data_IF_711293674518
#
_entry.id   IF_711293674518
#
_cell.length_a   1.000
_cell.length_b   1.000
_cell.length_c   1.000
_cell.angle_alpha   90.00
_cell.angle_beta   90.00
_cell.angle_gamma   90.00
#
_symmetry.space_group_name_H-M   'P 1'
#
loop_
_entity.id
_entity.type
_entity.pdbx_description
1 polymer ?
#
# COMPACT_ATOMS: atom_id res chain seq x y z
N UNK A 1 39.72 17.76 7.11
CA UNK A 1 38.26 17.59 6.24
C UNK A 1 38.16 16.43 5.23
N UNK A 2 37.22 15.51 5.95
CA UNK A 2 36.65 14.59 5.60
C UNK A 2 34.99 14.11 5.85
N UNK A 3 34.09 15.36 5.79
CA UNK A 3 32.81 14.87 6.87
C UNK A 3 31.75 15.27 5.74
N UNK A 4 31.88 15.61 4.46
CA UNK A 4 30.47 15.90 3.92
C UNK A 4 29.72 15.11 2.68
N UNK A 5 30.63 13.77 2.70
CA UNK A 5 29.40 13.06 1.44
C UNK A 5 28.53 12.08 1.61
N UNK A 6 28.39 11.71 2.82
CA UNK A 6 27.52 11.29 3.57
C UNK A 6 26.33 10.93 3.58
N UNK A 7 25.90 12.41 3.73
CA UNK A 7 24.17 12.29 4.19
C UNK A 7 23.06 12.30 3.30
N UNK A 8 23.42 12.64 1.49
CA UNK A 8 22.96 12.34 0.36
C UNK A 8 22.34 11.16 -0.02
N UNK A 9 22.94 10.10 0.53
CA UNK A 9 22.33 9.30 -0.07
C UNK A 9 21.47 8.22 0.56
N UNK A 10 20.52 8.73 2.23
CA UNK A 10 18.94 8.39 2.89
C UNK A 10 18.17 9.80 2.51
N UNK A 11 18.51 10.43 1.22
CA UNK A 11 17.43 11.40 1.13
C UNK A 11 16.35 11.13 0.07
N UNK A 12 17.10 9.84 -1.35
CA UNK A 12 16.57 9.40 -2.04
C UNK A 12 16.36 7.92 -1.24
N UNK A 13 15.04 7.35 -0.97
CA UNK A 13 14.56 5.64 -0.32
C UNK A 13 15.59 4.90 -1.14
N UNK A 14 15.47 3.48 -0.41
CA UNK A 14 16.31 2.15 -0.82
C UNK A 14 16.29 2.18 -2.71
N UNK A 15 17.27 2.00 -3.48
CA UNK A 15 17.17 1.95 -4.96
C UNK A 15 16.11 1.24 -5.95
N UNK A 16 15.94 -0.32 -5.13
CA UNK A 16 14.56 -0.72 -5.51
C UNK A 16 13.28 -0.33 -5.43
N UNK A 17 13.01 0.53 -4.55
CA UNK A 17 11.71 1.08 -4.17
C UNK A 17 11.93 2.44 -5.40
N UNK A 18 13.02 3.42 -6.08
CA UNK A 18 12.62 4.24 -6.78
C UNK A 18 12.80 3.13 -8.51
N UNK A 19 13.61 1.99 -8.26
CA UNK A 19 13.10 0.93 -9.77
C UNK A 19 11.44 0.85 -9.46
N UNK A 20 10.80 0.44 -8.72
CA UNK A 20 9.67 0.00 -8.23
C UNK A 20 8.76 1.02 -8.95
N UNK A 21 8.92 2.19 -7.92
CA UNK A 21 8.24 3.38 -8.79
C UNK A 21 7.86 3.81 -9.95
N UNK A 22 9.19 4.08 -10.96
CA UNK A 22 9.54 3.96 -11.93
C UNK A 22 8.55 2.77 -13.23
N UNK A 23 8.91 1.64 -12.64
CA UNK A 23 8.13 0.97 -13.72
C UNK A 23 6.40 0.86 -13.21
N UNK A 24 6.09 1.03 -12.34
CA UNK A 24 4.87 1.57 -11.57
C UNK A 24 4.55 2.46 -12.59
N UNK A 25 4.89 3.97 -12.66
CA UNK A 25 4.35 4.54 -13.92
C UNK A 25 4.34 4.09 -14.97
N UNK A 26 4.95 3.92 -15.44
CA UNK A 26 5.50 2.91 -16.84
C UNK A 26 4.09 2.32 -17.32
N UNK A 27 3.89 1.11 -16.00
CA UNK A 27 2.65 0.05 -16.05
C UNK A 27 1.15 1.02 -16.58
N UNK A 28 1.37 1.95 -15.60
CA UNK A 28 -0.05 2.64 -14.85
C UNK A 28 -0.44 3.49 -16.04
N UNK A 29 0.98 4.36 -16.94
CA UNK A 29 0.73 5.10 -18.38
C UNK A 29 0.14 4.46 -19.12
N UNK A 30 0.08 3.22 -19.07
CA UNK A 30 -0.58 2.13 -20.55
C UNK A 30 0.80 1.92 -21.41
N UNK A 31 2.31 2.19 -21.16
CA UNK A 31 3.19 2.18 -21.97
C UNK A 31 3.30 0.28 -21.60
N UNK A 32 2.43 -0.09 -21.15
CA UNK A 32 2.51 -1.64 -20.99
C UNK A 32 1.07 -2.00 -20.58
N UNK A 33 0.63 -3.07 -21.88
CA UNK A 33 -0.63 -3.64 -21.70
C UNK A 33 -1.27 -4.50 -20.52
N UNK A 34 -2.11 -4.33 -20.09
CA UNK A 34 -3.03 -5.47 -19.03
C UNK A 34 -2.81 -6.47 -19.64
N UNK A 35 -2.15 -7.40 -18.67
CA UNK A 35 -1.60 -9.15 -19.35
C UNK A 35 -0.31 -9.62 -20.06
N UNK A 36 0.36 -7.87 -20.29
CA UNK A 36 2.00 -7.90 -21.26
C UNK A 36 2.71 -8.89 -20.17
N UNK A 37 3.19 -9.70 -20.86
CA UNK A 37 5.05 -10.01 -19.87
C UNK A 37 5.53 -9.09 -20.07
N UNK A 38 6.63 -8.92 -19.05
CA UNK A 38 7.71 -8.04 -18.61
C UNK A 38 8.80 -8.84 -19.19
N UNK A 39 10.06 -8.01 -20.15
CA UNK A 39 10.74 -8.51 -20.36
C UNK A 39 11.54 -9.41 -19.27
N UNK A 40 12.14 -10.36 -19.79
CA UNK A 40 13.22 -11.21 -18.76
C UNK A 40 14.43 -10.38 -17.74
N UNK A 41 14.52 -10.54 -16.74
CA UNK A 41 14.82 -9.82 -15.70
C UNK A 41 16.25 -9.16 -16.44
N UNK A 42 17.20 -10.11 -16.70
CA UNK A 42 18.54 -9.85 -16.89
C UNK A 42 18.46 -8.34 -18.21
N UNK A 43 17.46 -8.63 -19.05
CA UNK A 43 17.10 -7.39 -20.67
C UNK A 43 16.42 -6.12 -19.36
N UNK A 44 15.81 -6.52 -18.55
CA UNK A 44 14.83 -5.54 -17.87
C UNK A 44 16.07 -4.34 -17.05
N UNK A 45 16.82 -5.16 -16.72
CA UNK A 45 18.15 -5.13 -15.83
C UNK A 45 18.75 -3.88 -15.92
N UNK A 46 19.47 -4.28 -17.37
CA UNK A 46 20.13 -4.06 -18.55
C UNK A 46 19.68 -2.40 -19.03
N UNK A 47 18.36 -2.69 -19.13
CA UNK A 47 17.70 -0.92 -19.78
C UNK A 47 17.64 -0.53 -18.93
N UNK A 48 17.59 -0.59 -17.40
CA UNK A 48 16.95 0.58 -16.79
C UNK A 48 18.54 0.56 -15.58
N UNK A 49 19.72 0.27 -16.16
CA UNK A 49 20.83 0.40 -15.76
C UNK A 49 21.19 -0.35 -14.14
N UNK A 50 20.10 -1.07 -13.20
CA UNK A 50 20.47 -1.43 -12.56
C UNK A 50 20.71 -2.97 -12.05
N UNK A 51 21.49 -3.34 -10.68
CA UNK A 51 21.52 -4.93 -10.93
C UNK A 51 20.42 -5.54 -10.61
N UNK A 52 20.83 -7.04 -11.05
CA UNK A 52 19.32 -7.43 -11.26
C UNK A 52 18.63 -8.11 -9.74
N UNK A 53 19.76 -7.89 -8.92
CA UNK A 53 18.54 -8.04 -7.25
C UNK A 53 18.21 -6.68 -6.74
N UNK A 54 18.25 -5.57 -7.66
CA UNK A 54 17.63 -4.53 -6.80
C UNK A 54 16.29 -4.51 -8.19
N UNK A 55 16.44 -5.06 -9.29
CA UNK A 55 15.35 -5.25 -9.86
C UNK A 55 14.60 -6.05 -9.25
N UNK A 56 14.94 -7.55 -9.15
CA UNK A 56 14.51 -8.45 -8.47
C UNK A 56 13.41 -8.19 -7.10
N UNK A 57 14.18 -7.16 -6.37
CA UNK A 57 13.45 -6.45 -5.28
C UNK A 57 12.45 -5.31 -5.63
N UNK A 58 12.70 -4.71 -7.01
CA UNK A 58 11.26 -3.52 -7.33
C UNK A 58 10.15 -4.59 -7.92
N UNK A 59 10.30 -5.50 -8.39
CA UNK A 59 9.31 -6.43 -9.09
C UNK A 59 8.94 -6.95 -8.00
N UNK A 60 9.44 -7.43 -7.40
CA UNK A 60 8.72 -8.33 -6.04
C UNK A 60 7.84 -7.57 -5.52
N UNK A 61 8.11 -6.13 -4.79
CA UNK A 61 7.26 -4.75 -4.69
C UNK A 61 5.89 -4.82 -5.67
N UNK A 62 6.26 -4.88 -7.28
CA UNK A 62 5.30 -4.94 -8.00
C UNK A 62 4.44 -5.81 -7.73
N UNK A 63 4.72 -7.31 -7.64
CA UNK A 63 3.97 -8.23 -7.37
C UNK A 63 3.46 -8.33 -5.90
N UNK A 64 3.56 -7.34 -5.27
CA UNK A 64 3.38 -7.57 -3.73
C UNK A 64 1.98 -7.02 -4.02
N UNK A 65 2.08 -5.53 -4.64
CA UNK A 65 1.24 -4.55 -5.19
C UNK A 65 -0.41 -4.94 -5.84
N UNK A 66 0.44 -5.86 -6.56
CA UNK A 66 -0.93 -6.71 -7.58
C UNK A 66 -0.96 -6.06 -8.60
N UNK A 67 0.15 -5.02 -9.10
CA UNK A 67 0.30 -4.62 -10.51
C UNK A 67 0.87 -5.32 -11.36
N UNK A 68 1.79 -6.37 -11.28
CA UNK A 68 2.66 -7.26 -11.79
C UNK A 68 2.24 -8.86 -11.12
N UNK A 69 2.26 -9.98 -11.83
CA UNK A 69 1.85 -11.24 -11.18
C UNK A 69 3.19 -12.32 -11.88
N UNK A 70 3.90 -13.05 -11.31
CA UNK A 70 4.47 -14.00 -11.16
C UNK A 70 3.69 -15.47 -11.61
N UNK A 71 4.34 -16.35 -12.63
CA UNK A 71 3.75 -17.46 -13.49
C UNK A 71 4.66 -18.23 -13.53
N UNK A 72 4.99 -19.03 -12.52
CA UNK A 72 5.82 -20.10 -12.60
C UNK A 72 6.19 -20.66 -13.90
N UNK A 73 7.57 -20.32 -14.29
CA UNK A 73 8.13 -20.64 -15.26
C UNK A 73 7.56 -20.04 -16.74
N UNK A 74 6.97 -19.48 -16.37
CA UNK A 74 6.67 -18.38 -17.66
C UNK A 74 6.77 -16.99 -17.27
N UNK A 75 7.06 -16.48 -16.43
CA UNK A 75 7.48 -15.08 -16.54
C UNK A 75 6.51 -13.95 -15.55
N UNK A 76 7.04 -13.03 -15.88
CA UNK A 76 6.17 -11.73 -14.78
C UNK A 76 5.32 -10.95 -15.52
N UNK A 77 3.93 -10.41 -15.44
CA UNK A 77 3.08 -10.53 -16.38
C UNK A 77 2.10 -9.18 -15.75
N UNK A 78 2.29 -8.19 -16.52
CA UNK A 78 1.26 -6.92 -15.57
C UNK A 78 -0.15 -6.92 -15.75
N UNK A 79 -0.63 -7.33 -14.15
CA UNK A 79 -1.78 -7.76 -14.01
C UNK A 79 -3.14 -7.26 -14.46
N UNK A 80 -4.30 -7.63 -14.52
CA UNK A 80 -5.16 -6.63 -15.15
C UNK A 80 -5.87 -5.97 -14.33
N UNK A 81 -5.49 -4.18 -14.53
CA UNK A 81 -6.57 -3.22 -13.93
C UNK A 81 -7.63 -4.01 -13.45
N UNK A 82 -8.60 -3.79 -12.81
CA UNK A 82 -9.84 -4.74 -11.96
C UNK A 82 -10.58 -3.84 -13.31
N UNK A 83 -11.10 -4.00 -14.02
CA UNK A 83 -12.26 -3.76 -14.27
C UNK A 83 -12.80 -3.04 -13.70
N UNK A 84 -13.44 -1.68 -13.88
CA UNK A 84 -14.52 -1.02 -12.71
C UNK A 84 -15.45 -1.76 -13.08
N UNK A 85 -15.93 -2.65 -12.32
CA UNK A 85 -17.36 -3.16 -11.97
C UNK A 85 -18.01 -2.49 -12.06
N UNK A 86 -19.03 -3.18 -12.74
CA UNK A 86 -20.28 -2.21 -14.13
C UNK A 86 -21.11 -1.66 -12.81
N UNK A 87 -21.04 -0.52 -12.79
CA UNK A 87 -22.12 0.06 -11.54
C UNK A 87 -23.50 -0.40 -11.75
N UNK A 88 -23.70 -1.59 -10.99
CA UNK A 88 -24.60 -2.53 -10.50
C UNK A 88 -26.04 -1.86 -9.85
N UNK A 89 -26.66 -1.60 -10.63
CA UNK A 89 -27.89 -0.85 -10.00
C UNK A 89 -28.37 -2.17 -8.76
N UNK A 90 -28.77 -1.44 -7.71
CA UNK A 90 -29.19 -2.21 -6.29
C UNK A 90 -29.98 -0.82 -5.19
N UNK A 91 -31.03 -0.55 -5.47
CA UNK A 91 -31.68 -0.41 -4.08
C UNK A 91 -31.87 0.94 -3.57
N UNK A 92 -32.52 2.14 -3.21
CA UNK A 92 -32.17 3.07 -2.65
C UNK A 92 -32.37 3.03 -0.83
N UNK A 93 -31.61 2.14 -0.22
CA UNK A 93 -30.85 2.37 1.04
C UNK A 93 -29.73 2.73 1.00
N UNK A 94 -29.09 3.99 1.58
CA UNK A 94 -27.97 4.78 1.46
C UNK A 94 -26.43 3.74 1.23
N UNK A 95 -25.89 3.83 0.17
CA UNK A 95 -24.89 2.95 0.05
C UNK A 95 -23.90 3.24 1.23
N UNK A 96 -23.85 1.76 1.93
CA UNK A 96 -23.15 1.50 3.05
C UNK A 96 -21.64 1.67 2.30
N UNK A 97 -20.57 2.32 3.32
CA UNK A 97 -19.19 2.90 2.75
C UNK A 97 -18.18 2.63 4.07
N UNK A 98 -17.32 1.34 4.17
CA UNK A 98 -16.50 1.99 5.21
C UNK A 98 -14.68 2.23 4.37
N UNK A 99 -14.08 3.10 4.93
CA UNK A 99 -12.63 4.19 4.64
C UNK A 99 -12.31 2.49 5.34
N UNK A 100 -11.14 2.66 4.04
CA UNK A 100 -10.30 1.82 4.81
C UNK A 100 -8.66 2.84 4.49
N UNK A 101 -8.01 3.15 5.87
CA UNK A 101 -6.30 3.78 5.72
C UNK A 101 -4.85 2.54 5.69
N UNK A 102 -4.52 2.54 5.04
CA UNK A 102 -3.17 1.47 4.98
C UNK A 102 -2.02 2.40 5.13
N UNK A 103 -0.27 2.20 5.90
CA UNK A 103 0.22 2.69 5.44
C UNK A 103 0.71 2.85 3.84
N UNK A 104 0.58 1.88 3.54
CA UNK A 104 1.24 1.15 2.42
C UNK A 104 0.31 0.48 1.71
N UNK A 105 -0.30 0.56 0.16
CA UNK A 105 -0.46 -0.70 -0.76
C UNK A 105 0.42 -1.41 -0.58
N UNK A 106 1.51 -0.95 -0.39
CA UNK A 106 3.25 -2.69 -1.16
C UNK A 106 3.42 -3.18 -0.19
N UNK A 107 3.67 -2.55 1.28
CA UNK A 107 3.98 -3.92 2.08
C UNK A 107 3.32 -4.36 3.21
N UNK A 108 3.00 -5.87 2.94
CA UNK A 108 2.09 -6.45 4.29
C UNK A 108 0.78 -6.13 3.67
N UNK A 109 0.22 -5.10 3.56
CA UNK A 109 -1.72 -4.75 2.94
C UNK A 109 -1.54 -5.75 2.27
N UNK A 110 -1.36 -5.86 0.87
CA UNK A 110 -2.41 -6.69 0.07
C UNK A 110 -3.29 -7.80 0.69
N UNK A 111 -3.07 -8.44 0.83
CA UNK A 111 -3.69 -9.52 1.90
C UNK A 111 -4.76 -9.53 2.73
N UNK A 112 -4.24 -8.18 3.48
CA UNK A 112 -5.31 -7.77 4.50
C UNK A 112 -6.22 -7.16 3.89
N UNK A 113 -6.17 -5.40 3.06
CA UNK A 113 -6.86 -5.37 1.89
C UNK A 113 -8.19 -5.79 1.08
N UNK A 114 -7.11 -7.48 0.41
CA UNK A 114 -8.17 -8.08 0.03
C UNK A 114 -8.84 -9.20 0.81
N UNK A 115 -8.76 -9.33 1.78
CA UNK A 115 -9.18 -10.12 3.09
C UNK A 115 -10.47 -9.05 3.39
N UNK A 116 -10.54 -7.69 3.72
CA UNK A 116 -11.21 -6.57 3.92
C UNK A 116 -11.91 -6.13 3.19
N UNK A 117 -11.75 -5.76 1.57
CA UNK A 117 -12.89 -5.77 0.42
C UNK A 117 -13.64 -7.04 0.12
N UNK A 118 -13.19 -8.59 0.46
CA UNK A 118 -13.87 -9.77 -0.28
C UNK A 118 -14.94 -9.90 1.72
N UNK A 119 -14.74 -9.56 2.68
CA UNK A 119 -15.76 -9.57 3.53
C UNK A 119 -16.87 -8.44 3.77
N UNK A 120 -16.29 -6.99 3.37
CA UNK A 120 -17.12 -6.16 2.68
C UNK A 120 -18.48 -6.44 1.66
N UNK A 121 -17.37 -6.77 0.64
CA UNK A 121 -18.18 -7.42 -0.66
C UNK A 121 -19.43 -8.05 -0.47
N UNK A 122 -19.41 -9.19 0.32
CA UNK A 122 -20.12 -10.27 0.64
C UNK A 122 -20.92 -9.75 1.56
N UNK A 123 -20.94 -8.38 2.59
CA UNK A 123 -21.92 -8.01 3.38
C UNK A 123 -22.61 -6.65 2.13
N UNK A 124 -22.42 -6.64 1.07
CA UNK A 124 -23.28 -5.13 0.40
C UNK A 124 -22.50 -4.23 0.53
N UNK A 125 -21.24 -4.01 1.67
CA UNK A 125 -20.92 -2.44 1.79
C UNK A 125 -20.02 -2.92 0.44
N UNK A 126 -19.57 -1.47 0.35
CA UNK A 126 -18.52 -0.62 -0.62
C UNK A 126 -17.60 0.20 0.54
N UNK A 127 -16.24 0.29 -0.66
CA UNK A 127 -15.00 0.35 0.36
C UNK A 127 -14.60 1.44 -0.25
N UNK A 128 -13.81 2.41 0.30
CA UNK A 128 -12.57 3.43 0.29
C UNK A 128 -11.46 2.99 0.84
N UNK A 129 -10.42 2.60 -0.19
CA UNK A 129 -9.26 2.75 0.24
C UNK A 129 -7.87 3.87 0.25
N UNK A 130 -7.24 3.92 1.14
CA UNK A 130 -6.67 5.07 1.01
C UNK A 130 -4.60 4.87 1.44
N UNK A 131 -4.03 5.46 1.04
CA UNK A 131 -2.89 5.44 1.65
C UNK A 131 -2.04 6.18 1.96
N UNK A 132 -1.52 6.20 3.56
CA UNK A 132 -0.97 7.54 4.39
C UNK A 132 0.57 7.67 2.91
N UNK A 133 0.97 6.70 2.99
CA UNK A 133 2.31 6.83 2.85
C UNK A 133 3.29 7.12 3.72
N UNK A 134 2.73 6.61 5.10
CA UNK A 134 3.64 7.10 6.37
C UNK A 134 4.31 8.05 6.69
N UNK A 135 2.99 9.37 6.29
CA UNK A 135 2.99 10.38 6.23
C UNK A 135 1.77 11.28 7.22
N UNK A 136 1.75 11.54 7.99
CA UNK A 136 0.58 12.33 8.87
C UNK A 136 -0.08 13.03 8.67
N UNK A 137 0.51 14.16 7.47
CA UNK A 137 -0.25 14.84 6.73
C UNK A 137 -1.17 14.61 5.97
N UNK A 138 -0.62 13.57 5.26
CA UNK A 138 -1.40 12.56 4.08
C UNK A 138 -2.60 12.19 4.88
N UNK A 139 -1.73 11.08 6.10
CA UNK A 139 -3.47 10.10 6.97
C UNK A 139 -4.16 11.33 7.07
N UNK A 140 -4.15 12.44 7.81
CA UNK A 140 -5.18 13.31 8.33
C UNK A 140 -5.76 14.13 6.61
N UNK A 141 -5.06 14.64 5.51
CA UNK A 141 -6.12 14.89 4.19
C UNK A 141 -7.14 13.38 4.03
N UNK A 142 -6.65 12.29 3.70
CA UNK A 142 -6.89 11.21 3.21
C UNK A 142 -8.18 10.50 4.21
N UNK A 143 -8.17 10.68 5.80
CA UNK A 143 -9.59 10.62 6.75
C UNK A 143 -10.37 11.85 6.52
N UNK A 144 -9.91 13.33 6.11
CA UNK A 144 -10.88 14.03 6.38
C UNK A 144 -11.67 13.58 4.52
N UNK A 145 -11.26 13.48 3.81
CA UNK A 145 -11.49 13.18 2.46
C UNK A 145 -12.78 11.75 1.95
N UNK A 146 -11.98 10.66 3.22
CA UNK A 146 -13.03 9.63 3.39
C UNK A 146 -14.12 10.08 4.33
N UNK A 147 -13.86 10.90 5.36
CA UNK A 147 -15.42 11.25 5.99
C UNK A 147 -16.22 12.18 4.88
N UNK A 148 -15.90 13.03 4.10
CA UNK A 148 -16.67 14.09 3.35
C UNK A 148 -17.23 13.00 2.22
N UNK A 149 -16.63 11.65 1.68
CA UNK A 149 -17.86 11.06 1.22
C UNK A 149 -18.55 9.98 1.89
N UNK A 150 -18.47 10.61 3.00
CA UNK A 150 -19.89 9.56 3.75
C UNK A 150 -19.95 8.54 4.24
N UNK A 151 -18.70 7.77 4.30
CA UNK A 151 -18.44 6.66 4.96
C UNK A 151 -18.47 6.51 6.61
N UNK A 152 -19.29 5.66 6.52
CA UNK A 152 -20.14 5.40 8.13
C UNK A 152 -19.13 4.53 8.80
N UNK A 153 -17.85 4.53 8.79
CA UNK A 153 -16.75 3.78 9.58
C UNK A 153 -15.37 3.74 8.98
N UNK A 154 -14.43 3.82 10.00
CA UNK A 154 -13.06 3.62 9.48
C UNK A 154 -12.46 2.03 10.41
N UNK A 155 -11.25 1.72 9.42
CA UNK A 155 -10.81 0.95 9.23
C UNK A 155 -9.08 1.33 8.94
N UNK A 156 -8.51 1.84 10.58
CA UNK A 156 -7.06 3.03 10.14
C UNK A 156 -5.75 2.16 10.76
N UNK A 157 -4.74 1.72 9.80
CA UNK A 157 -3.52 1.15 10.17
C UNK A 157 -2.71 3.07 10.66
N UNK A 158 -2.44 2.97 11.84
CA UNK A 158 -1.64 3.93 12.02
C UNK A 158 -0.57 3.59 12.44
N UNK A 159 0.65 4.60 11.86
CA UNK A 159 1.96 4.35 12.64
C UNK A 159 1.91 5.03 14.11
N UNK A 160 1.75 4.46 14.93
CA UNK A 160 1.70 5.33 16.17
C UNK A 160 3.37 5.36 16.77
N UNK A 161 4.04 4.50 16.14
CA UNK A 161 5.53 4.60 17.09
C UNK A 161 6.55 5.49 15.93
N UNK A 162 5.94 6.14 15.13
CA UNK A 162 6.47 7.04 14.09
C UNK A 162 6.42 8.50 14.85
N UNK A 163 5.49 8.50 15.47
CA UNK A 163 4.87 9.67 16.26
C UNK A 163 5.69 10.13 17.35
N UNK A 164 6.33 11.74 17.57
CA UNK A 164 6.11 12.10 18.94
C UNK A 164 6.06 12.11 20.06
N UNK A 165 4.67 12.18 19.86
CA UNK A 165 3.22 12.77 20.27
C UNK A 165 2.34 11.66 20.12
N UNK A 166 2.09 10.14 20.65
CA UNK A 166 0.97 9.50 19.81
C UNK A 166 -0.40 9.50 20.49
N UNK A 167 0.22 10.39 21.86
CA UNK A 167 -1.61 10.82 22.61
C UNK A 167 -2.56 11.72 21.60
N UNK A 168 -1.58 12.53 21.07
CA UNK A 168 -2.46 14.05 20.49
C UNK A 168 -3.26 13.27 19.55
N UNK A 169 -2.47 12.32 18.61
CA UNK A 169 -3.30 11.47 17.55
C UNK A 169 -4.41 10.84 18.06
N UNK A 170 -4.14 9.74 19.39
CA UNK A 170 -5.86 9.15 19.74
C UNK A 170 -6.64 9.96 20.00
N UNK A 171 -6.14 11.33 21.00
CA UNK A 171 -7.44 12.24 21.25
C UNK A 171 -8.03 12.65 20.06
N UNK A 172 -7.20 13.06 18.66
CA UNK A 172 -8.25 13.18 17.42
C UNK A 172 -8.85 12.45 16.94
N UNK A 173 -8.68 10.86 16.94
CA UNK A 173 -9.45 9.89 16.38
C UNK A 173 -10.96 9.66 17.78
N UNK A 174 -10.64 10.40 18.60
CA UNK A 174 -11.74 10.32 20.01
C UNK A 174 -12.59 11.06 19.34
N UNK A 175 -12.08 12.08 18.49
CA UNK A 175 -13.53 13.26 18.29
C UNK A 175 -14.01 12.83 17.08
N UNK A 176 -13.17 11.78 16.15
CA UNK A 176 -14.50 11.28 14.69
C UNK A 176 -15.75 11.07 15.22
N UNK A 177 -16.75 11.31 14.40
CA UNK A 177 -18.29 10.93 14.74
C UNK A 177 -18.45 9.86 14.20
N UNK A 178 -17.20 8.76 13.16
CA UNK A 178 -17.86 7.69 13.15
C UNK A 178 -16.95 6.82 13.61
N UNK A 179 -17.81 4.98 13.77
CA UNK A 179 -16.62 3.85 14.82
C UNK A 179 -15.41 4.24 13.92
N UNK A 180 -14.62 3.86 14.42
CA UNK A 180 -12.87 3.13 13.60
C UNK A 180 -12.49 1.94 14.76
N UNK A 181 -11.95 1.44 13.90
CA UNK A 181 -11.06 -0.18 14.21
C UNK A 181 -9.42 0.17 14.58
N UNK A 182 -8.62 0.28 14.96
CA UNK A 182 -7.56 0.32 14.77
C UNK A 182 -6.83 -0.74 14.47
N UNK A 183 -5.75 -0.93 13.49
CA UNK A 183 -5.80 -2.86 13.07
C UNK A 183 -3.97 -2.08 13.41
N UNK A 184 -3.66 -2.75 14.18
CA UNK A 184 -1.89 -3.24 14.50
C UNK A 184 -1.67 -4.21 14.83
N UNK A 185 -0.67 -4.90 14.16
CA UNK A 185 -0.08 -6.26 14.63
C UNK A 185 1.20 -6.08 15.08
N UNK A 186 1.37 -6.44 16.62
CA UNK A 186 2.68 -6.82 17.41
C UNK A 186 4.17 -7.25 16.67
N UNK A 187 5.34 -6.94 16.51
CA UNK A 187 6.02 -7.25 15.88
C UNK A 187 6.84 -8.69 15.30
N UNK A 188 7.72 -8.72 14.60
CA UNK A 188 8.45 -9.75 14.87
C UNK A 188 8.78 -10.52 16.35
N UNK A 189 9.08 -11.61 16.14
CA UNK A 189 9.11 -12.28 17.62
C UNK A 189 10.93 -12.15 18.22
N UNK A 190 10.89 -12.09 19.35
CA UNK A 190 12.00 -11.50 20.16
C UNK A 190 13.57 -12.07 20.17
N UNK A 191 14.60 -11.43 20.04
CA UNK A 191 16.08 -12.22 19.90
C UNK A 191 15.94 -13.70 20.74
N UNK A 192 16.40 -14.38 20.40
CA UNK A 192 17.00 -15.84 21.07
C UNK A 192 16.98 -15.66 22.48
N UNK A 193 17.68 -14.26 23.24
CA UNK A 193 18.06 -14.44 24.40
C UNK A 193 17.30 -12.93 25.47
N UNK A 194 16.29 -13.16 24.98
CA UNK A 194 15.24 -12.16 25.75
C UNK A 194 14.92 -12.95 27.20
N UNK A 195 14.80 -12.56 28.29
CA UNK A 195 14.92 -13.28 29.74
C UNK A 195 13.28 -13.03 30.28
N UNK A 196 12.71 -12.51 29.10
CA UNK A 196 11.13 -12.51 29.07
C UNK A 196 10.34 -13.40 28.42
N UNK A 197 10.75 -14.49 27.93
CA UNK A 197 10.00 -16.06 27.86
C UNK A 197 9.88 -16.62 28.67
#
# INVERSE_FOLDING_TARGET
MKSAEKKDSFLRGPKYLQVAERLRREITSGSWAPGAQLPVERELADTLAVSINTLRRAVSELVDEGIVQRRQGAGTFVSPLPEAAPAGAGSPGGRRLVGVLVPSTTYYYPRVVDGIQRVLRDAGVGVVLASSKYDLGIERDEVRAMLDSGVQGLLLVPNLHLLDEPQEYVDDLRRLTVPYVLVERRPPAPAPDDPTS
#
